data_IF_732483045938
#
_entry.id   IF_732483045938
#
_cell.length_a   1.000
_cell.length_b   1.000
_cell.length_c   1.000
_cell.angle_alpha   90.00
_cell.angle_beta   90.00
_cell.angle_gamma   90.00
#
_symmetry.space_group_name_H-M   'P 1'
#
loop_
_entity.id
_entity.type
_entity.pdbx_description
1 polymer ?
#
# COMPACT_ATOMS: atom_id res chain seq x y z
N UNK A 1 20.83 0.34 1.66
CA UNK A 1 19.99 1.10 2.79
C UNK A 1 18.28 0.51 3.24
N UNK A 2 18.54 0.44 4.61
CA UNK A 2 17.20 -0.21 5.03
C UNK A 2 15.99 0.58 5.30
N UNK A 3 14.83 -0.19 5.32
CA UNK A 3 13.70 0.88 4.63
C UNK A 3 12.88 0.45 5.52
N UNK A 4 12.65 -0.98 5.57
CA UNK A 4 12.05 -1.11 7.08
C UNK A 4 11.28 -3.06 6.23
N UNK A 5 10.61 -3.57 6.37
CA UNK A 5 9.88 -4.77 6.72
C UNK A 5 8.89 -4.75 5.21
N UNK A 6 8.72 -6.22 4.45
CA UNK A 6 7.58 -6.21 3.60
C UNK A 6 6.98 -7.65 4.13
N UNK A 7 5.99 -7.91 4.58
CA UNK A 7 5.31 -9.09 5.15
C UNK A 7 4.10 -9.29 3.74
N UNK A 8 4.58 -10.49 3.52
CA UNK A 8 3.78 -11.50 2.56
C UNK A 8 3.44 -12.66 2.32
N UNK A 9 2.27 -12.94 1.85
CA UNK A 9 1.52 -14.31 2.11
C UNK A 9 1.49 -14.67 0.73
N UNK A 10 1.93 -15.76 0.59
CA UNK A 10 2.49 -16.06 -0.82
C UNK A 10 0.89 -17.18 -1.19
N UNK A 11 -0.07 -17.27 -2.32
CA UNK A 11 -1.44 -17.66 -2.32
C UNK A 11 -0.95 -18.17 -4.11
N UNK A 12 -1.50 -19.29 -4.59
CA UNK A 12 -1.33 -19.49 -5.92
C UNK A 12 0.16 -19.16 -6.67
N UNK A 13 0.97 -18.94 -5.96
CA UNK A 13 1.74 -18.45 -6.90
C UNK A 13 2.25 -16.43 -6.95
N UNK A 14 1.21 -16.12 -6.84
CA UNK A 14 1.00 -14.70 -6.70
C UNK A 14 1.67 -14.29 -4.77
N UNK A 15 2.42 -13.21 -4.72
CA UNK A 15 2.68 -12.82 -3.73
C UNK A 15 1.31 -11.94 -2.99
N UNK A 16 1.07 -11.58 -1.87
CA UNK A 16 0.15 -10.30 -1.36
C UNK A 16 1.11 -9.91 -0.25
N UNK A 17 0.94 -8.47 -0.43
CA UNK A 17 1.77 -7.67 0.15
C UNK A 17 0.56 -6.82 1.80
N UNK A 18 0.90 -8.21 2.91
CA UNK A 18 -0.10 -7.46 4.11
C UNK A 18 0.42 -6.27 4.74
N UNK A 19 1.58 -5.82 5.07
CA UNK A 19 2.14 -5.02 5.48
C UNK A 19 3.65 -4.24 4.84
N UNK A 20 3.45 -2.70 4.54
CA UNK A 20 4.78 -2.49 3.84
C UNK A 20 3.87 -1.95 2.09
N UNK A 21 2.40 -2.02 1.97
CA UNK A 21 2.63 -1.29 0.86
C UNK A 21 2.40 -0.30 0.71
N UNK A 22 2.69 0.61 1.68
CA UNK A 22 2.28 2.36 1.19
C UNK A 22 3.94 2.48 1.25
N UNK A 23 5.06 1.47 1.17
CA UNK A 23 6.47 1.92 1.30
C UNK A 23 6.88 1.35 -0.20
N UNK A 24 6.39 0.47 -0.48
CA UNK A 24 6.28 -0.03 -1.94
C UNK A 24 5.63 0.92 -2.84
N UNK A 25 4.68 1.14 -2.92
CA UNK A 25 3.88 2.46 -3.64
C UNK A 25 5.22 3.22 -3.89
N UNK A 26 5.55 3.71 -2.42
CA UNK A 26 6.33 4.96 -2.88
C UNK A 26 7.33 5.04 -3.18
N UNK A 27 8.16 4.18 -3.13
CA UNK A 27 9.63 3.59 -4.17
C UNK A 27 9.01 3.48 -5.45
N UNK A 28 8.01 2.82 -5.47
CA UNK A 28 7.69 2.53 -6.86
C UNK A 28 7.63 4.16 -8.08
N UNK A 29 6.86 4.99 -7.33
CA UNK A 29 6.50 6.72 -7.14
C UNK A 29 7.90 7.55 -7.33
N UNK A 30 8.84 7.07 -6.35
CA UNK A 30 10.34 7.34 -6.29
C UNK A 30 10.77 6.92 -7.82
N UNK A 31 10.69 6.19 -8.30
CA UNK A 31 11.30 5.54 -9.45
C UNK A 31 10.87 5.99 -10.73
N UNK A 32 9.59 5.89 -10.72
CA UNK A 32 8.69 6.44 -12.09
C UNK A 32 9.10 8.06 -11.66
N UNK A 33 9.46 9.00 -10.84
CA UNK A 33 9.97 10.07 -10.95
C UNK A 33 11.53 10.40 -11.74
N UNK A 34 12.14 9.30 -11.13
CA UNK A 34 13.47 9.62 -11.61
C UNK A 34 13.82 8.75 -12.88
N UNK A 35 12.84 8.13 -13.63
CA UNK A 35 12.49 7.39 -14.93
C UNK A 35 12.12 8.64 -16.14
N UNK A 36 11.15 9.67 -15.61
CA UNK A 36 10.92 10.66 -16.09
C UNK A 36 11.65 12.06 -15.80
N UNK A 37 12.98 12.01 -15.42
CA UNK A 37 13.81 13.19 -14.98
C UNK A 37 14.38 12.54 -15.97
N UNK A 38 15.02 11.29 -16.28
CA UNK A 38 15.89 10.99 -17.12
C UNK A 38 15.61 10.97 -18.24
N UNK A 39 14.57 10.71 -18.56
CA UNK A 39 13.95 11.09 -20.13
C UNK A 39 14.44 12.72 -20.40
N UNK A 40 14.33 13.60 -19.64
CA UNK A 40 14.52 14.72 -20.16
C UNK A 40 16.01 14.97 -20.35
N UNK A 41 16.62 14.55 -19.44
CA UNK A 41 18.31 14.39 -19.68
C UNK A 41 18.40 13.60 -21.38
N UNK A 42 17.95 12.27 -21.19
CA UNK A 42 18.33 11.92 -22.61
C UNK A 42 18.13 12.44 -23.95
N UNK A 43 16.90 13.19 -23.98
CA UNK A 43 16.86 14.35 -24.89
C UNK A 43 17.68 14.92 -25.15
N UNK A 44 18.63 15.51 -24.31
CA UNK A 44 19.35 16.81 -24.30
C UNK A 44 20.60 16.31 -24.16
N UNK A 45 21.02 15.18 -24.43
CA UNK A 45 22.42 14.60 -23.95
C UNK A 45 22.86 14.40 -25.83
N UNK A 46 23.83 15.12 -26.12
CA UNK A 46 24.83 15.08 -27.18
C UNK A 46 25.76 13.72 -27.29
N UNK A 47 26.23 13.45 -25.94
CA UNK A 47 27.49 12.45 -25.38
C UNK A 47 26.27 11.05 -25.92
N UNK A 48 27.11 10.10 -26.68
CA UNK A 48 26.92 8.80 -26.85
C UNK A 48 27.41 8.13 -25.83
N UNK A 49 27.93 7.66 -24.63
CA UNK A 49 28.70 6.77 -24.10
C UNK A 49 27.54 7.59 -22.70
N UNK A 50 27.13 8.56 -22.37
CA UNK A 50 26.17 9.18 -21.51
C UNK A 50 24.87 9.12 -21.80
N UNK A 51 24.60 8.60 -23.10
CA UNK A 51 22.98 8.82 -23.68
C UNK A 51 22.75 6.80 -22.84
N UNK A 52 24.03 5.85 -23.08
CA UNK A 52 24.36 4.67 -23.06
C UNK A 52 23.89 4.27 -21.78
N UNK A 53 24.61 5.10 -20.84
CA UNK A 53 24.47 5.09 -19.45
C UNK A 53 23.11 5.55 -19.12
N UNK A 54 22.45 6.25 -19.70
CA UNK A 54 21.21 6.28 -18.79
C UNK A 54 19.61 5.48 -19.68
N UNK A 55 20.44 5.10 -20.20
CA UNK A 55 19.51 4.23 -21.31
C UNK A 55 19.61 2.73 -20.14
N UNK A 56 20.75 2.60 -20.17
CA UNK A 56 20.98 1.55 -18.34
C UNK A 56 19.78 1.79 -17.81
N UNK A 57 20.11 2.57 -16.78
CA UNK A 57 19.45 3.21 -15.72
C UNK A 57 17.96 2.90 -15.75
N UNK A 58 17.39 3.58 -16.92
CA UNK A 58 15.96 3.34 -17.92
C UNK A 58 15.75 1.87 -17.49
N UNK A 59 16.23 1.67 -18.53
CA UNK A 59 16.17 -0.20 -18.47
C UNK A 59 16.15 -0.93 -17.04
N UNK A 60 16.63 -0.53 -15.75
CA UNK A 60 16.68 -1.00 -14.82
C UNK A 60 15.45 -0.54 -14.14
N UNK A 61 14.95 0.28 -14.17
CA UNK A 61 13.58 1.42 -13.34
C UNK A 61 12.59 0.49 -14.02
N UNK A 62 12.50 -0.12 -15.29
CA UNK A 62 11.56 -1.03 -15.99
C UNK A 62 11.47 -2.45 -15.58
N UNK A 63 12.69 -2.88 -15.44
CA UNK A 63 12.64 -4.09 -14.64
C UNK A 63 12.29 -4.40 -13.37
N UNK A 64 12.49 -2.86 -12.40
CA UNK A 64 11.92 -2.67 -10.85
C UNK A 64 10.62 -3.17 -11.07
N UNK A 65 9.40 -2.06 -12.44
CA UNK A 65 8.57 -1.77 -12.05
C UNK A 65 7.67 -2.78 -13.40
N UNK A 66 7.76 -3.33 -14.16
CA UNK A 66 7.24 -3.96 -15.56
C UNK A 66 7.78 -5.54 -15.18
N UNK A 67 6.74 -6.68 -15.36
CA UNK A 67 7.01 -8.09 -15.30
C UNK A 67 7.15 -8.34 -17.13
N UNK A 68 7.77 -8.80 -17.36
CA UNK A 68 8.31 -8.84 -18.98
C UNK A 68 7.97 -7.85 -19.87
N UNK A 69 8.17 -6.36 -19.24
CA UNK A 69 8.15 -5.61 -20.14
C UNK A 69 6.98 -4.88 -20.31
N UNK A 70 5.85 -5.32 -20.16
CA UNK A 70 4.85 -5.35 -20.67
C UNK A 70 3.46 -4.87 -19.44
N UNK A 71 3.48 -5.78 -18.17
CA UNK A 71 2.43 -5.54 -17.04
C UNK A 71 2.79 -5.19 -16.05
N UNK A 72 2.23 -4.16 -15.33
CA UNK A 72 2.85 -3.46 -14.46
C UNK A 72 3.39 -4.61 -12.99
N UNK A 73 3.91 -4.70 -12.54
CA UNK A 73 4.73 -5.43 -11.33
C UNK A 73 3.90 -5.28 -9.95
N UNK A 74 3.60 -4.30 -9.20
CA UNK A 74 2.63 -4.00 -8.52
C UNK A 74 1.12 -3.34 -8.72
N UNK A 75 0.52 -4.35 -8.62
CA UNK A 75 -1.13 -4.67 -8.31
C UNK A 75 -1.57 -3.88 -7.49
N UNK A 76 -2.28 -2.85 -7.28
CA UNK A 76 -2.81 -2.12 -6.14
C UNK A 76 -4.79 -2.67 -6.21
N UNK A 77 -5.09 -2.41 -5.14
CA UNK A 77 -6.11 -2.53 -4.81
C UNK A 77 -7.75 -1.38 -5.71
N UNK A 78 -8.62 -1.87 -5.68
CA UNK A 78 -9.48 -1.07 -6.94
C UNK A 78 -9.61 0.74 -7.16
N UNK A 79 -9.43 0.95 -5.89
CA UNK A 79 -9.62 2.39 -6.07
C UNK A 79 -8.05 3.30 -6.59
N UNK A 80 -7.26 2.35 -6.70
CA UNK A 80 -6.05 2.78 -6.80
C UNK A 80 -5.14 1.64 -8.28
N UNK A 81 -5.77 0.95 -8.27
CA UNK A 81 -5.12 0.51 -9.93
C UNK A 81 -5.31 0.79 -10.93
N UNK A 82 -6.67 1.88 -11.14
CA UNK A 82 -6.69 2.67 -12.62
C UNK A 82 -5.85 3.68 -12.99
N UNK A 83 -5.35 4.31 -11.12
CA UNK A 83 -4.45 5.61 -11.18
C UNK A 83 -2.94 4.76 -11.95
N UNK A 84 -2.92 4.01 -10.88
CA UNK A 84 -1.61 3.26 -11.18
C UNK A 84 -1.07 2.71 -12.58
N UNK A 85 -1.83 2.01 -13.29
CA UNK A 85 -2.24 1.70 -14.69
C UNK A 85 -1.46 2.88 -15.79
N UNK A 86 -2.48 4.04 -15.04
CA UNK A 86 -2.35 4.92 -16.09
C UNK A 86 -0.91 5.85 -15.61
N UNK A 87 -0.52 6.24 -14.46
CA UNK A 87 0.65 6.71 -14.36
C UNK A 87 1.58 5.73 -14.87
N UNK A 88 1.54 4.71 -14.88
CA UNK A 88 2.76 3.82 -15.29
C UNK A 88 3.16 3.22 -17.24
N UNK A 89 2.06 4.15 -17.80
CA UNK A 89 2.39 4.69 -19.45
C UNK A 89 3.24 5.28 -19.61
N UNK A 90 4.02 6.23 -18.92
CA UNK A 90 5.05 6.77 -18.81
C UNK A 90 6.35 5.91 -19.10
N UNK A 91 6.77 4.79 -18.82
CA UNK A 91 7.82 4.09 -19.06
C UNK A 91 7.75 3.67 -20.49
N UNK A 92 6.63 3.72 -21.08
CA UNK A 92 6.18 3.30 -22.20
C UNK A 92 6.18 4.97 -23.31
N UNK A 93 6.72 5.73 -22.99
CA UNK A 93 6.67 7.27 -23.30
C UNK A 93 5.31 7.62 -23.65
N UNK A 94 4.48 7.38 -22.82
CA UNK A 94 2.88 7.81 -23.39
C UNK A 94 2.59 8.79 -21.48
N UNK A 95 2.19 9.64 -22.08
CA UNK A 95 1.59 10.97 -20.71
C UNK A 95 0.65 10.50 -20.14
N UNK A 96 0.41 10.43 -18.69
CA UNK A 96 -0.67 10.40 -18.31
C UNK A 96 -1.76 11.60 -18.00
N UNK A 97 -3.04 10.82 -17.76
CA UNK A 97 -3.75 11.88 -17.44
C UNK A 97 -5.27 11.32 -17.30
N UNK A 98 -6.05 12.60 -16.90
CA UNK A 98 -7.52 12.30 -16.39
C UNK A 98 -7.53 12.01 -15.10
N UNK A 99 -6.50 11.96 -13.88
CA UNK A 99 -6.58 11.43 -12.55
C UNK A 99 -6.28 12.62 -11.39
N UNK A 100 -6.17 13.84 -11.88
CA UNK A 100 -5.49 14.54 -10.83
C UNK A 100 -6.29 14.57 -10.20
N UNK A 101 -7.38 14.44 -9.55
CA UNK A 101 -8.58 14.34 -8.24
C UNK A 101 -7.47 13.71 -7.36
N UNK A 102 -7.19 12.37 -7.46
CA UNK A 102 -7.45 11.20 -7.02
C UNK A 102 -5.60 11.49 -6.20
N UNK A 103 -5.56 10.70 -5.09
CA UNK A 103 -4.46 10.67 -3.88
C UNK A 103 -3.25 10.06 -4.91
N UNK A 104 -3.31 9.09 -4.92
CA UNK A 104 -2.10 8.67 -5.66
C UNK A 104 -1.33 9.64 -6.83
N UNK A 105 -2.37 9.79 -7.41
CA UNK A 105 -1.73 10.75 -8.63
C UNK A 105 -1.52 12.10 -8.07
N UNK A 106 -1.77 12.96 -7.35
CA UNK A 106 -1.32 13.76 -6.46
C UNK A 106 -0.29 13.56 -5.73
N UNK A 107 0.28 12.78 -5.06
CA UNK A 107 1.76 12.06 -4.72
C UNK A 107 2.63 12.24 -5.84
N UNK A 108 1.90 11.16 -6.75
CA UNK A 108 3.09 11.21 -8.13
C UNK A 108 3.59 12.59 -8.59
N UNK A 109 2.19 13.69 -8.54
CA UNK A 109 2.73 15.03 -9.53
C UNK A 109 3.44 15.63 -8.30
N UNK A 110 3.47 15.14 -7.09
CA UNK A 110 4.55 16.32 -6.56
C UNK A 110 5.87 15.98 -6.09
N UNK A 111 6.01 13.80 -6.16
CA UNK A 111 7.44 13.39 -6.61
C UNK A 111 8.16 13.82 -8.06
N UNK A 112 7.13 14.44 -8.66
CA UNK A 112 7.95 13.94 -10.13
C UNK A 112 8.34 15.56 -10.25
N UNK A 113 7.45 17.06 -9.49
CA UNK A 113 7.44 18.07 -10.03
C UNK A 113 8.04 19.00 -9.09
N UNK A 114 8.26 18.12 -7.74
CA UNK A 114 8.71 19.29 -6.17
C UNK A 114 9.70 18.50 -5.45
N UNK A 115 10.21 17.21 -6.04
CA UNK A 115 11.60 16.56 -5.76
C UNK A 115 12.39 16.26 -6.20
N UNK A 116 11.99 14.63 -7.25
CA UNK A 116 13.10 14.35 -8.17
C UNK A 116 13.18 15.57 -9.11
N UNK A 117 12.05 15.68 -10.00
CA UNK A 117 11.92 17.08 -10.97
C UNK A 117 12.83 18.37 -10.39
N UNK A 118 13.15 18.67 -9.47
CA UNK A 118 14.24 19.56 -8.99
C UNK A 118 15.73 19.49 -9.18
N UNK A 119 15.94 18.04 -9.37
CA UNK A 119 16.82 17.79 -9.22
C UNK A 119 17.54 17.92 -10.95
N UNK A 120 18.38 18.92 -10.91
CA UNK A 120 18.51 19.55 -12.43
C UNK A 120 20.02 19.04 -12.72
N UNK A 121 20.87 18.31 -12.07
CA UNK A 121 21.84 17.70 -12.59
C UNK A 121 21.99 16.38 -12.70
N UNK A 122 22.44 15.85 -13.91
CA UNK A 122 22.69 14.57 -14.19
C UNK A 122 23.59 13.43 -13.27
N UNK A 123 24.24 13.90 -12.88
CA UNK A 123 24.84 13.15 -12.03
C UNK A 123 24.77 13.01 -10.73
N UNK A 124 23.72 13.99 -10.33
CA UNK A 124 23.22 13.94 -8.57
C UNK A 124 22.32 13.09 -9.32
N UNK A 125 21.15 13.17 -10.25
CA UNK A 125 20.03 12.23 -10.30
C UNK A 125 20.20 10.61 -10.58
N UNK A 126 21.65 10.62 -11.18
CA UNK A 126 22.03 9.00 -11.16
C UNK A 126 22.25 8.49 -9.80
N UNK A 127 23.04 9.47 -9.04
CA UNK A 127 23.57 8.72 -7.56
C UNK A 127 22.24 8.93 -6.65
N UNK A 128 21.19 9.65 -6.95
CA UNK A 128 20.06 9.05 -6.17
C UNK A 128 19.44 8.15 -6.30
N UNK A 129 19.44 7.82 -7.95
CA UNK A 129 19.02 6.41 -8.67
C UNK A 129 19.97 4.99 -8.35
N UNK A 130 21.06 5.65 -7.85
CA UNK A 130 21.97 4.23 -7.41
C UNK A 130 21.46 4.07 -5.92
N UNK A 131 21.10 5.09 -5.01
CA UNK A 131 20.90 5.24 -3.51
C UNK A 131 19.58 4.64 -3.58
N UNK A 132 18.67 4.47 -4.36
CA UNK A 132 17.04 3.90 -4.66
C UNK A 132 17.47 2.71 -5.10
N UNK A 133 17.95 2.30 -5.81
CA UNK A 133 18.52 0.72 -6.16
C UNK A 133 18.75 0.11 -4.91
N UNK A 134 19.90 0.45 -4.09
CA UNK A 134 20.65 -0.22 -3.72
C UNK A 134 19.75 -0.33 -2.20
N UNK A 135 18.31 -0.30 -1.52
CA UNK A 135 17.14 0.19 -1.01
C UNK A 135 16.95 -1.75 -0.80
N UNK A 136 16.76 -1.91 0.77
CA UNK A 136 16.98 -3.10 1.22
C UNK A 136 15.46 -3.29 1.95
N UNK A 137 14.70 -4.04 1.76
CA UNK A 137 13.45 -4.39 1.95
C UNK A 137 13.60 -6.15 2.71
N UNK A 138 13.28 -6.08 3.79
CA UNK A 138 13.25 -7.21 4.70
C UNK A 138 11.76 -7.85 4.45
N UNK A 139 11.94 -9.05 3.45
CA UNK A 139 10.92 -9.67 3.43
C UNK A 139 10.80 -10.58 4.56
N UNK A 140 9.84 -11.12 4.88
CA UNK A 140 9.02 -11.81 5.86
C UNK A 140 7.74 -12.32 5.20
N UNK A 141 8.04 -13.70 4.74
CA UNK A 141 7.19 -14.68 4.30
C UNK A 141 6.57 -15.53 5.32
N UNK A 142 5.10 -15.32 5.30
CA UNK A 142 3.89 -16.05 6.37
C UNK A 142 3.40 -17.28 5.57
N UNK A 143 3.28 -18.56 5.91
CA UNK A 143 2.22 -19.72 5.51
C UNK A 143 1.02 -19.51 5.23
N UNK A 144 0.66 -19.16 6.36
CA UNK A 144 -0.95 -18.68 5.85
C UNK A 144 -1.44 -17.20 6.24
N UNK A 145 -2.63 -16.94 5.77
CA UNK A 145 -2.99 -15.62 5.85
C UNK A 145 -3.63 -15.63 7.69
N UNK A 146 -3.83 -15.82 8.64
CA UNK A 146 -3.68 -16.07 9.95
C UNK A 146 -2.30 -16.04 10.84
N UNK A 147 -0.99 -15.97 10.09
CA UNK A 147 0.11 -16.27 10.54
C UNK A 147 0.24 -15.05 10.41
N UNK A 148 -0.09 -14.65 9.16
CA UNK A 148 0.53 -13.33 8.96
C UNK A 148 -0.14 -11.94 9.47
N UNK A 149 -1.18 -12.50 10.42
CA UNK A 149 -1.74 -11.39 11.49
C UNK A 149 -0.97 -11.13 12.59
N UNK A 150 -0.76 -12.49 13.41
CA UNK A 150 0.41 -12.95 14.47
C UNK A 150 1.30 -11.41 14.01
N UNK A 151 2.31 -11.70 13.35
CA UNK A 151 3.56 -11.21 12.64
C UNK A 151 3.28 -9.57 12.39
N UNK A 152 1.76 -9.23 11.88
CA UNK A 152 1.98 -7.92 11.73
C UNK A 152 1.56 -7.52 13.00
N UNK A 153 0.35 -7.42 14.04
CA UNK A 153 0.09 -7.45 15.21
C UNK A 153 1.67 -6.79 16.13
N UNK A 154 2.77 -8.31 15.87
CA UNK A 154 3.87 -7.65 16.29
C UNK A 154 4.87 -6.93 16.01
N UNK A 155 4.75 -6.84 14.61
CA UNK A 155 5.89 -5.80 13.92
C UNK A 155 4.94 -4.38 14.15
N UNK A 156 4.16 -4.32 13.96
CA UNK A 156 3.01 -2.90 14.32
C UNK A 156 3.08 -2.76 16.29
N UNK A 157 3.45 -3.30 16.82
CA UNK A 157 3.37 -2.79 18.47
C UNK A 157 4.66 -1.72 18.63
N UNK A 158 5.37 -1.73 17.62
CA UNK A 158 6.52 -1.07 17.96
C UNK A 158 6.14 0.55 16.99
N UNK A 159 4.93 0.11 16.00
CA UNK A 159 5.07 1.76 15.06
C UNK A 159 3.68 2.17 16.04
N UNK A 160 3.11 2.85 14.54
CA UNK A 160 1.46 3.44 14.52
C UNK A 160 0.60 1.84 15.23
N UNK A 161 -0.39 1.93 16.20
CA UNK A 161 -0.99 1.06 16.71
C UNK A 161 -1.87 0.97 15.36
N UNK A 162 -2.69 -0.35 14.99
CA UNK A 162 -3.57 -0.73 14.46
C UNK A 162 -4.55 -0.27 15.11
N UNK A 163 -5.58 0.53 14.06
CA UNK A 163 -7.00 0.65 14.98
C UNK A 163 -7.59 -0.52 15.45
N UNK A 164 -8.27 -0.46 16.50
CA UNK A 164 -9.24 -1.70 17.15
C UNK A 164 -10.07 -1.96 15.72
N UNK A 165 -10.15 -1.50 14.94
CA UNK A 165 -10.96 -2.15 13.65
C UNK A 165 -10.29 -2.78 12.67
N UNK A 166 -9.07 -2.36 12.50
CA UNK A 166 -8.52 -3.20 11.71
C UNK A 166 -7.84 -4.59 12.23
N UNK A 167 -7.71 -4.35 13.63
CA UNK A 167 -7.48 -5.76 14.65
C UNK A 167 -9.12 -6.77 14.32
N UNK A 168 -10.23 -5.99 14.20
CA UNK A 168 -11.47 -7.11 13.99
C UNK A 168 -11.74 -7.00 12.69
N UNK A 169 -11.40 -6.73 11.59
CA UNK A 169 -11.50 -6.93 10.36
C UNK A 169 -10.20 -8.10 10.16
N UNK A 170 -9.26 -8.28 10.91
CA UNK A 170 -8.20 -9.06 10.80
C UNK A 170 -8.91 -10.15 11.39
N UNK A 171 -9.39 -10.35 12.71
CA UNK A 171 -10.43 -11.38 13.12
C UNK A 171 -11.54 -11.90 12.62
N UNK A 172 -11.85 -11.40 11.95
CA UNK A 172 -13.30 -11.76 11.24
C UNK A 172 -12.82 -12.27 10.03
N UNK A 173 -11.90 -12.31 9.16
CA UNK A 173 -11.28 -12.57 7.87
C UNK A 173 -10.44 -14.27 8.59
N UNK A 174 -9.29 -13.87 10.02
CA UNK A 174 -9.25 -15.29 10.08
C UNK A 174 -10.17 -16.53 9.88
N UNK A 175 -11.47 -16.43 10.90
CA UNK A 175 -12.51 -17.10 10.85
C UNK A 175 -13.39 -17.01 9.75
N UNK A 176 -12.69 -17.24 8.22
CA UNK A 176 -13.23 -17.19 6.86
C UNK A 176 -14.49 -16.75 6.39
N UNK A 177 -14.70 -14.98 7.35
CA UNK A 177 -15.52 -14.17 6.96
C UNK A 177 -14.83 -14.07 5.53
N UNK A 178 -15.86 -12.91 4.73
CA UNK A 178 -16.02 -12.79 3.60
C UNK A 178 -15.69 -11.05 3.20
N UNK A 179 -14.34 -10.60 2.32
CA UNK A 179 -13.73 -9.39 2.41
C UNK A 179 -14.84 -8.75 1.91
N UNK A 180 -15.91 -9.07 0.82
CA UNK A 180 -17.07 -8.40 0.65
C UNK A 180 -17.82 -7.36 1.08
N UNK A 181 -18.19 -8.38 2.46
CA UNK A 181 -19.12 -7.86 3.50
C UNK A 181 -17.85 -6.71 4.56
N UNK A 182 -16.40 -6.84 4.75
CA UNK A 182 -15.77 -6.23 5.09
C UNK A 182 -15.76 -4.51 4.07
N UNK A 183 -15.84 -4.52 2.79
CA UNK A 183 -15.87 -3.63 1.90
C UNK A 183 -17.30 -2.73 1.91
N UNK A 184 -18.11 -3.71 2.63
CA UNK A 184 -19.85 -3.07 2.57
C UNK A 184 -19.83 -2.23 3.38
N UNK A 185 -19.43 -2.94 4.63
CA UNK A 185 -19.16 -1.94 6.03
C UNK A 185 -18.23 -1.10 5.81
N UNK A 186 -17.17 -0.77 5.15
CA UNK A 186 -16.51 0.35 5.24
C UNK A 186 -16.84 1.29 4.33
N UNK A 187 -17.77 1.26 3.24
CA UNK A 187 -18.23 1.63 2.46
C UNK A 187 -19.24 3.17 2.96
N UNK A 188 -20.08 2.59 4.14
CA UNK A 188 -21.10 2.81 4.77
C UNK A 188 -20.86 3.97 5.71
N UNK A 189 -19.52 4.15 5.98
CA UNK A 189 -18.60 5.44 6.43
C UNK A 189 -17.75 5.99 5.38
N UNK A 190 -17.39 6.00 4.03
CA UNK A 190 -16.95 6.37 3.40
C UNK A 190 -16.92 7.30 2.30
N UNK A 191 -16.69 8.74 2.74
CA UNK A 191 -16.80 10.26 2.27
C UNK A 191 -15.65 10.55 1.10
N UNK A 192 -16.31 11.09 0.04
CA UNK A 192 -14.80 11.70 -0.91
C UNK A 192 -13.83 10.59 -0.62
N UNK A 193 -13.33 9.33 -1.02
CA UNK A 193 -12.60 8.48 -0.91
C UNK A 193 -11.94 8.61 0.33
N UNK A 194 -12.43 8.90 1.45
CA UNK A 194 -11.49 8.83 2.86
C UNK A 194 -12.38 8.16 3.94
N UNK A 195 -12.37 6.91 4.57
CA UNK A 195 -13.32 6.27 5.37
C UNK A 195 -13.26 7.61 7.32
N UNK A 196 -14.36 7.74 7.20
CA UNK A 196 -14.43 8.25 8.52
C UNK A 196 -14.16 7.47 9.65
N UNK A 197 -13.16 7.00 10.31
CA UNK A 197 -11.99 5.75 10.80
C UNK A 197 -13.27 6.02 12.11
N UNK A 198 -13.55 7.50 12.59
CA UNK A 198 -14.07 7.81 14.02
C UNK A 198 -15.46 7.27 13.91
N UNK A 199 -15.77 7.37 13.19
CA UNK A 199 -17.72 7.02 13.14
C UNK A 199 -17.96 5.39 12.94
N UNK A 200 -16.77 4.89 12.48
CA UNK A 200 -17.14 3.25 12.03
C UNK A 200 -16.57 2.84 13.41
N UNK A 201 -15.70 3.87 13.98
CA UNK A 201 -15.26 2.83 15.78
C UNK A 201 -16.48 3.29 16.24
N UNK A 202 -16.97 4.29 16.47
CA UNK A 202 -18.07 4.38 17.18
C UNK A 202 -19.18 3.46 16.44
N UNK A 203 -19.65 2.78 15.46
CA UNK A 203 -20.76 2.21 15.43
C UNK A 203 -20.10 0.41 15.85
N UNK A 204 -19.11 0.88 15.29
CA UNK A 204 -18.78 -1.35 16.19
C UNK A 204 -19.03 -1.04 17.66
N UNK A 205 -18.69 -0.19 18.44
CA UNK A 205 -18.80 -0.30 19.83
C UNK A 205 -20.01 -0.13 20.30
N UNK A 206 -21.36 0.68 19.45
CA UNK A 206 -22.39 1.08 19.46
C UNK A 206 -23.05 -0.33 19.38
N UNK A 207 -22.69 -1.23 18.32
CA UNK A 207 -23.42 -2.67 18.09
C UNK A 207 -22.96 -3.41 18.75
N UNK A 208 -21.93 -3.57 19.70
CA UNK A 208 -21.42 -4.73 20.69
C UNK A 208 -21.84 -4.47 22.36
N UNK A 209 -22.58 -3.13 22.09
CA UNK A 209 -23.30 -2.65 23.59
C UNK A 209 -24.56 -3.01 23.62
N UNK A 210 -24.77 -2.89 22.15
CA UNK A 210 -26.39 -3.35 21.90
C UNK A 210 -26.54 -4.78 21.49
N UNK A 211 -25.50 -5.82 21.27
CA UNK A 211 -26.18 -6.69 20.83
C UNK A 211 -25.85 -7.72 21.56
N UNK A 212 -24.50 -7.52 22.31
CA UNK A 212 -23.33 -8.18 23.27
C UNK A 212 -23.38 -8.36 25.08
N UNK A 213 -23.87 -6.80 24.97
CA UNK A 213 -23.61 -6.01 26.09
C UNK A 213 -25.00 -5.98 26.77
N UNK A 214 -26.00 -5.84 26.22
CA UNK A 214 -27.25 -5.53 26.47
C UNK A 214 -27.79 -5.33 27.98
N UNK A 215 -27.20 -6.22 28.63
CA UNK A 215 -27.57 -6.35 30.37
C UNK A 215 -27.13 -5.84 31.19
N UNK A 216 -25.33 -5.38 30.43
CA UNK A 216 -24.70 -4.36 31.48
C UNK A 216 -24.42 -3.45 30.94
N UNK A 217 -24.68 -2.75 31.52
CA UNK A 217 -24.48 -0.79 31.48
C UNK A 217 -23.45 0.12 31.54
N UNK A 218 -22.33 -0.52 31.57
CA UNK A 218 -20.65 -0.05 31.62
C UNK A 218 -20.34 -0.34 30.17
N UNK A 219 -20.68 0.78 29.35
CA UNK A 219 -19.96 0.43 27.53
C UNK A 219 -18.37 0.39 27.80
N UNK A 220 -18.10 -0.73 26.83
CA UNK A 220 -17.03 -0.84 26.74
C UNK A 220 -16.27 0.07 26.36
N UNK A 221 -14.66 0.27 27.51
CA UNK A 221 -13.78 0.84 26.56
C UNK A 221 -12.96 0.15 25.47
N UNK A 222 -12.76 1.67 24.52
CA UNK A 222 -11.96 1.47 23.68
C UNK A 222 -10.83 0.21 23.25
N UNK A 223 -10.25 -0.04 24.37
CA UNK A 223 -9.52 -1.16 24.28
C UNK A 223 -9.55 -2.56 24.39
N UNK A 224 -10.95 -2.49 24.98
CA UNK A 224 -11.34 -3.92 25.47
C UNK A 224 -12.12 -4.31 24.52
N UNK A 225 -12.59 -4.25 23.60
CA UNK A 225 -13.40 -4.71 22.10
C UNK A 225 -12.69 -5.46 21.41
N UNK A 226 -11.92 -5.45 21.17
CA UNK A 226 -10.83 -6.33 20.26
C UNK A 226 -10.95 -7.81 20.65
N UNK A 227 -10.63 -7.95 22.21
CA UNK A 227 -10.27 -8.91 22.99
C UNK A 227 -11.94 -9.41 22.76
N UNK A 228 -13.30 -8.88 23.14
CA UNK A 228 -14.36 -9.61 23.26
C UNK A 228 -14.67 -10.00 22.22
N UNK A 229 -14.71 -9.12 20.80
CA UNK A 229 -15.07 -9.50 20.00
C UNK A 229 -14.53 -11.18 18.97
N UNK A 230 -13.14 -11.18 19.51
CA UNK A 230 -12.01 -12.33 19.51
C UNK A 230 -12.76 -13.38 20.00
N UNK A 231 -12.98 -13.46 21.13
CA UNK A 231 -14.14 -14.62 22.38
C UNK A 231 -15.44 -14.69 21.15
N UNK A 232 -16.13 -13.58 20.74
CA UNK A 232 -17.24 -14.19 20.00
C UNK A 232 -16.84 -14.73 18.40
N UNK A 233 -16.11 -14.64 17.56
CA UNK A 233 -15.44 -14.98 16.42
C UNK A 233 -14.47 -16.29 16.80
N UNK A 234 -14.36 -16.57 17.73
CA UNK A 234 -13.76 -17.60 18.82
C UNK A 234 -14.78 -19.03 18.64
N UNK A 235 -15.98 -18.46 19.37
CA UNK A 235 -17.16 -19.32 19.78
C UNK A 235 -18.03 -19.13 18.10
N UNK A 236 -18.51 -18.64 17.68
CA UNK A 236 -19.30 -17.91 16.58
C UNK A 236 -18.81 -18.06 15.09
N UNK A 237 -17.47 -17.79 15.05
CA UNK A 237 -16.74 -17.78 13.45
C UNK A 237 -17.27 -16.65 12.78
N UNK A 238 -16.95 -16.75 11.71
CA UNK A 238 -17.46 -15.60 10.46
C UNK A 238 -18.90 -15.38 10.26
N UNK A 239 -20.25 -16.87 10.53
CA UNK A 239 -21.59 -16.45 10.87
C UNK A 239 -21.91 -15.65 11.55
N UNK A 240 -21.43 -15.04 12.41
CA UNK A 240 -21.64 -13.58 13.29
C UNK A 240 -22.17 -12.63 12.90
N UNK A 241 -21.18 -12.44 11.79
CA UNK A 241 -21.66 -10.82 10.28
C UNK A 241 -22.43 -11.70 9.20
#
# INVERSE_FOLDING_TARGET
YYVGNLLIYTDDNENHIIDGQQRLTTLSLFLLGVFENLLKFEKKLDDTNKRLEVSEQMSDIRRYLLIDRKDVRLKLLDNDKNVWKNITLILNNEEPGGWKKYTLFKRYDYIRSHLIGQIDNLEELLEFQNKLSNVVLLEIAVPDLNDSYQVFASLNSKGLPLTPLDLLKNIYLSKGGEIEKCHELKSLFEKEDEIDDIKLRQFILNNYDGLENYDNAQSLTKGKIVKKYEKIFNEKKADYI
#
